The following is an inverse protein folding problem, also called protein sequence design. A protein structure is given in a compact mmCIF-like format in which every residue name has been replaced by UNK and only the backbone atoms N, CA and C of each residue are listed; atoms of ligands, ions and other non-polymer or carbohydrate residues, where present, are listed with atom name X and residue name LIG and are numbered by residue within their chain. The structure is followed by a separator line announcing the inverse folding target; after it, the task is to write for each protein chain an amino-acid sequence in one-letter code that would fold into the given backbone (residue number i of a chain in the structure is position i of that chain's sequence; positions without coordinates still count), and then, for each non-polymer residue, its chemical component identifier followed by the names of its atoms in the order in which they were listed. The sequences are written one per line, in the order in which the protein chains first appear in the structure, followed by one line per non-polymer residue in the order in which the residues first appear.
data_IF_427745294072
#
_entry.id   IF_427745294072
#
_cell.length_a   1.000
_cell.length_b   1.000
_cell.length_c   1.000
_cell.angle_alpha   90.00
_cell.angle_beta   90.00
_cell.angle_gamma   90.00
#
_symmetry.space_group_name_H-M   'P 1'
#
loop_
_entity.id
_entity.type
_entity.pdbx_description
1 polymer ?
#
# COMPACT_ATOMS: atom_id res chain seq x y z
N UNK A 1 0.59 -4.48 -39.16
CA UNK A 1 -0.24 -3.33 -38.55
C UNK A 1 -0.14 -2.81 -39.69
N UNK A 2 -1.18 -1.94 -39.94
CA UNK A 2 -1.36 -0.98 -41.18
C UNK A 2 -0.97 0.69 -40.29
N UNK A 3 -0.35 1.43 -41.26
CA UNK A 3 0.11 3.08 -40.53
C UNK A 3 -1.44 3.50 -40.24
N UNK A 4 -2.40 3.00 -40.76
CA UNK A 4 -3.58 3.71 -40.24
C UNK A 4 -4.11 3.76 -38.77
N UNK A 5 -3.70 1.77 -38.34
CA UNK A 5 -4.22 1.89 -36.79
C UNK A 5 -3.09 2.74 -36.11
N UNK A 6 -2.25 2.62 -36.24
CA UNK A 6 -1.29 3.58 -35.21
C UNK A 6 -1.77 5.04 -35.09
N UNK A 7 -2.66 5.81 -36.11
CA UNK A 7 -2.79 6.85 -35.91
C UNK A 7 -4.05 7.14 -35.44
N UNK A 8 -4.95 6.24 -35.66
CA UNK A 8 -6.39 6.56 -34.79
C UNK A 8 -5.86 6.13 -32.79
N UNK A 9 -4.90 5.02 -32.85
CA UNK A 9 -4.44 5.31 -31.17
C UNK A 9 -3.96 6.32 -30.61
N UNK A 10 -3.28 7.17 -31.60
CA UNK A 10 -2.70 8.51 -31.10
C UNK A 10 -4.13 9.32 -31.20
N UNK A 11 -4.99 9.44 -32.12
CA UNK A 11 -6.39 10.33 -31.79
C UNK A 11 -7.51 9.81 -30.78
N UNK A 12 -7.51 8.71 -30.27
CA UNK A 12 -8.20 8.26 -29.41
C UNK A 12 -7.44 8.77 -27.97
N UNK A 13 -5.88 8.36 -27.81
CA UNK A 13 -5.22 9.10 -26.47
C UNK A 13 -5.32 10.03 -25.75
N UNK A 14 -5.22 11.13 -27.30
CA UNK A 14 -5.52 12.90 -26.81
C UNK A 14 -6.82 13.01 -26.23
N UNK A 15 -7.67 12.47 -26.86
CA UNK A 15 -9.69 12.56 -26.41
C UNK A 15 -9.54 12.07 -25.33
N UNK A 16 -8.78 10.79 -24.58
CA UNK A 16 -8.64 10.75 -22.76
C UNK A 16 -8.16 11.59 -22.55
N UNK A 17 -7.16 12.12 -22.48
CA UNK A 17 -6.44 13.09 -21.78
C UNK A 17 -7.14 14.29 -21.66
N UNK A 18 -8.01 14.70 -22.24
CA UNK A 18 -8.97 16.02 -21.80
C UNK A 18 -10.12 16.23 -20.61
N UNK A 19 -9.33 15.15 -20.00
CA UNK A 19 -9.57 15.00 -18.79
C UNK A 19 -8.80 14.82 -17.28
N UNK A 20 -7.43 15.00 -18.13
CA UNK A 20 -6.16 14.99 -17.19
C UNK A 20 -5.60 16.37 -17.05
N UNK A 21 -5.72 17.43 -16.46
CA UNK A 21 -5.07 18.56 -16.36
C UNK A 21 -3.81 18.51 -15.96
N UNK A 22 -2.57 18.70 -16.74
CA UNK A 22 -1.29 18.26 -16.45
C UNK A 22 -1.29 19.45 -15.57
N UNK A 23 -0.28 19.00 -13.97
CA UNK A 23 0.23 20.49 -13.32
C UNK A 23 1.50 20.49 -13.79
N UNK A 24 1.37 21.89 -13.35
CA UNK A 24 3.08 22.42 -13.24
C UNK A 24 3.25 22.18 -12.04
N UNK A 25 4.99 22.35 -11.97
CA UNK A 25 5.96 21.95 -10.79
C UNK A 25 5.28 22.67 -9.66
N UNK A 26 5.14 24.21 -10.06
CA UNK A 26 4.72 25.12 -7.95
C UNK A 26 2.92 24.56 -7.79
N UNK A 27 2.29 23.91 -8.41
CA UNK A 27 0.96 23.11 -8.26
C UNK A 27 1.32 22.44 -7.53
N UNK A 28 2.31 21.64 -7.85
CA UNK A 28 2.52 20.48 -7.32
C UNK A 28 2.65 20.21 -5.93
N UNK A 29 4.09 21.21 -5.99
CA UNK A 29 4.78 21.61 -4.21
C UNK A 29 3.63 22.51 -3.66
N UNK A 30 2.68 23.40 -4.01
CA UNK A 30 1.91 24.11 -3.49
C UNK A 30 0.85 23.06 -2.58
N UNK A 31 0.64 21.64 -3.52
CA UNK A 31 -0.44 20.68 -3.07
C UNK A 31 0.48 19.82 -1.41
N UNK A 32 1.55 19.99 -1.69
CA UNK A 32 2.41 19.20 -0.74
C UNK A 32 2.74 19.87 0.66
N UNK A 33 3.16 21.19 0.46
CA UNK A 33 3.02 22.31 1.89
C UNK A 33 1.60 22.36 2.05
N UNK A 34 0.95 22.28 1.88
CA UNK A 34 -0.46 22.68 2.59
C UNK A 34 -1.10 21.41 3.36
N UNK A 35 -0.36 20.56 3.40
CA UNK A 35 -0.97 18.95 4.07
C UNK A 35 -0.67 19.25 4.95
N UNK A 36 0.83 20.05 5.50
CA UNK A 36 1.91 19.70 6.52
C UNK A 36 1.82 20.90 8.24
N UNK A 37 0.79 21.90 7.78
CA UNK A 37 0.36 22.94 8.81
C UNK A 37 -1.00 22.70 9.17
N UNK A 38 -1.07 21.46 10.29
CA UNK A 38 -2.04 21.38 10.86
C UNK A 38 -1.68 21.05 12.44
N UNK A 39 -1.95 21.90 13.40
CA UNK A 39 -1.94 21.73 14.46
C UNK A 39 -2.44 20.44 15.33
N UNK A 40 -1.56 19.97 16.58
CA UNK A 40 -1.19 18.89 17.13
C UNK A 40 -3.18 18.99 17.56
N UNK A 41 -4.14 18.46 17.43
CA UNK A 41 -5.70 17.91 17.85
C UNK A 41 -5.95 17.51 16.82
N UNK A 42 -5.66 16.20 15.90
CA UNK A 42 -6.47 15.21 15.07
C UNK A 42 -7.27 14.17 16.01
N UNK A 43 -8.50 15.00 16.12
CA UNK A 43 -9.63 14.11 16.47
C UNK A 43 -9.61 12.74 15.80
N UNK A 44 -9.10 11.59 16.56
CA UNK A 44 -9.37 10.25 15.65
C UNK A 44 -10.49 9.82 14.88
N UNK A 45 -10.65 10.26 13.29
CA UNK A 45 -11.13 9.88 12.39
C UNK A 45 -11.60 8.50 12.34
N UNK A 46 -12.56 8.10 12.81
CA UNK A 46 -13.43 7.11 12.87
C UNK A 46 -12.07 5.91 12.35
N UNK A 47 -11.32 5.08 13.01
CA UNK A 47 -10.07 4.45 12.54
C UNK A 47 -10.98 2.90 12.61
N UNK A 48 -10.51 2.54 11.10
CA UNK A 48 -10.99 1.35 10.65
C UNK A 48 -10.11 0.75 11.81
N UNK A 49 -10.80 -0.25 12.96
CA UNK A 49 -9.82 -1.19 13.95
C UNK A 49 -9.67 -2.39 12.71
N UNK A 50 -8.68 -2.49 11.75
CA UNK A 50 -8.26 -3.39 11.27
C UNK A 50 -7.40 -4.47 12.08
N UNK A 51 -7.88 -6.01 12.24
CA UNK A 51 -7.78 -6.91 13.69
C UNK A 51 -6.57 -7.42 13.09
N UNK A 52 -5.57 -7.43 13.99
CA UNK A 52 -3.75 -8.13 13.39
C UNK A 52 -4.04 -9.16 12.08
N UNK A 53 -5.04 -10.29 12.56
CA UNK A 53 -5.89 -11.36 11.90
C UNK A 53 -6.25 -11.11 10.39
N UNK A 54 -7.08 -9.86 10.17
CA UNK A 54 -7.54 -9.57 9.02
C UNK A 54 -6.23 -8.39 7.88
N UNK A 55 -5.66 -7.67 8.69
CA UNK A 55 -4.33 -7.31 8.17
C UNK A 55 -3.38 -8.40 7.55
N UNK A 56 -2.95 -9.88 7.97
CA UNK A 56 -2.56 -10.76 7.85
C UNK A 56 -3.44 -11.27 6.54
N UNK A 57 -4.12 -12.12 6.55
CA UNK A 57 -4.91 -12.13 5.19
C UNK A 57 -5.09 -11.19 4.56
N UNK A 58 -4.97 -9.97 4.39
CA UNK A 58 -4.94 -9.02 3.80
C UNK A 58 -3.72 -8.93 2.43
N UNK A 59 -2.57 -9.36 3.55
CA UNK A 59 -1.40 -8.71 2.94
C UNK A 59 -0.67 -10.40 2.12
N UNK A 60 -1.03 -11.76 2.74
CA UNK A 60 -1.37 -12.45 2.03
C UNK A 60 -2.16 -12.80 0.86
N UNK A 61 -3.19 -12.45 0.91
CA UNK A 61 -4.02 -12.25 -0.56
C UNK A 61 -3.22 -11.80 -1.35
N UNK A 62 -2.85 -10.20 -0.98
CA UNK A 62 -2.21 -9.55 -2.14
C UNK A 62 -1.10 -9.82 -2.42
N UNK A 63 -0.31 -10.79 -1.64
CA UNK A 63 1.06 -11.31 -2.18
C UNK A 63 0.58 -12.51 -3.38
N UNK A 64 -0.02 -13.29 -2.85
CA UNK A 64 -0.42 -14.26 -4.37
C UNK A 64 -1.33 -13.49 -5.39
N UNK A 65 -2.06 -12.43 -5.36
CA UNK A 65 -2.47 -11.44 -6.67
C UNK A 65 -0.50 -10.69 -6.91
N UNK A 66 -0.41 -10.53 -6.27
CA UNK A 66 1.11 -10.09 -7.27
C UNK A 66 1.53 -10.89 -7.57
N UNK A 67 2.06 -12.49 -7.26
CA UNK A 67 2.58 -13.40 -8.19
C UNK A 67 1.65 -13.53 -9.56
N UNK A 68 0.43 -13.93 -9.28
CA UNK A 68 -0.78 -14.08 -10.64
C UNK A 68 -0.29 -12.77 -11.38
N UNK A 69 -0.37 -11.75 -11.42
CA UNK A 69 0.13 -10.77 -11.74
C UNK A 69 1.30 -10.47 -12.87
N UNK A 70 2.23 -11.09 -12.01
CA UNK A 70 3.42 -11.18 -12.72
C UNK A 70 4.32 -10.57 -12.28
N UNK A 71 4.36 -9.35 -11.29
CA UNK A 71 5.38 -8.05 -10.33
C UNK A 71 6.43 -8.56 -10.67
N UNK A 72 7.45 -7.54 -10.55
CA UNK A 72 8.58 -7.72 -10.49
C UNK A 72 9.37 -8.94 -9.44
N UNK A 73 9.85 -9.69 -9.35
CA UNK A 73 10.61 -10.92 -8.40
C UNK A 73 10.98 -9.87 -7.00
N UNK A 74 11.68 -8.84 -7.52
CA UNK A 74 12.06 -7.68 -6.24
C UNK A 74 10.68 -7.34 -5.50
N UNK A 75 9.75 -6.85 -5.95
CA UNK A 75 8.70 -6.58 -5.40
C UNK A 75 7.98 -7.19 -4.26
N UNK A 76 7.87 -8.75 -5.21
CA UNK A 76 6.96 -9.80 -4.41
C UNK A 76 8.07 -9.81 -3.31
N UNK A 77 9.60 -10.20 -3.83
CA UNK A 77 10.77 -10.22 -2.50
C UNK A 77 10.38 -9.11 -1.43
N UNK A 78 9.87 -8.04 -1.47
CA UNK A 78 9.72 -6.97 -0.33
C UNK A 78 8.70 -7.18 0.23
N UNK A 79 7.47 -7.30 -0.59
CA UNK A 79 6.13 -8.57 0.22
C UNK A 79 6.60 -8.93 1.75
N UNK A 80 6.98 -10.24 0.70
CA UNK A 80 7.62 -11.04 1.46
C UNK A 80 8.37 -10.86 2.68
N UNK A 81 9.39 -10.38 2.81
CA UNK A 81 9.97 -9.86 3.56
C UNK A 81 9.35 -8.96 4.65
N UNK A 82 8.44 -8.50 4.13
CA UNK A 82 8.06 -7.84 5.73
C UNK A 82 7.06 -8.17 5.81
N UNK A 83 6.08 -9.37 5.21
CA UNK A 83 5.20 -10.21 6.23
C UNK A 83 5.82 -11.14 7.34
N UNK A 84 7.02 -11.62 6.72
CA UNK A 84 8.38 -12.35 7.39
C UNK A 84 8.93 -11.94 8.72
N UNK A 85 9.09 -10.33 8.62
CA UNK A 85 9.26 -9.42 9.15
C UNK A 85 8.16 -9.02 10.33
N UNK A 86 7.36 -8.52 9.95
CA UNK A 86 5.92 -8.39 11.13
C UNK A 86 5.50 -9.73 12.17
N UNK A 87 5.92 -10.79 11.66
CA UNK A 87 5.84 -12.51 11.70
C UNK A 87 6.72 -12.12 13.26
N UNK A 88 7.82 -11.97 12.82
CA UNK A 88 8.93 -11.76 13.55
C UNK A 88 8.72 -10.62 14.64
N UNK A 89 8.56 -9.44 14.21
CA UNK A 89 8.35 -8.07 15.62
C UNK A 89 7.28 -9.01 16.81
N UNK A 90 6.08 -9.38 15.49
CA UNK A 90 4.91 -10.20 17.02
C UNK A 90 5.33 -10.64 17.88
N UNK A 91 6.51 -11.86 17.59
CA UNK A 91 6.79 -13.06 18.45
C UNK A 91 7.70 -11.83 19.23
N UNK A 92 8.13 -11.02 18.72
CA UNK A 92 9.23 -10.47 20.08
C UNK A 92 8.82 -9.61 21.08
N UNK A 93 7.74 -8.55 20.28
CA UNK A 93 6.83 -7.95 21.22
C UNK A 93 5.34 -8.64 21.60
N UNK A 94 5.44 -9.66 21.86
CA UNK A 94 4.38 -10.53 22.94
C UNK A 94 5.22 -10.97 23.67
N UNK A 95 5.09 -10.66 25.15
CA UNK A 95 5.77 -11.13 26.24
C UNK A 95 5.49 -12.11 26.05
N UNK A 96 6.21 -13.23 25.96
CA UNK A 96 6.15 -14.42 25.86
C UNK A 96 5.54 -15.32 28.02
N UNK A 97 4.81 -15.77 27.87
CA UNK A 97 4.39 -15.93 29.37
C UNK A 97 5.34 -17.41 29.49
N UNK A 98 6.06 -16.89 30.73
CA UNK A 98 6.72 -18.59 30.43
C UNK A 98 5.98 -19.68 30.59
N UNK A 99 6.34 -20.74 30.83
CA UNK A 99 5.41 -21.88 30.30
C UNK A 99 5.08 -22.32 32.23
N UNK A 100 5.75 -21.77 33.11
CA UNK A 100 6.01 -21.78 34.66
C UNK A 100 4.75 -21.04 35.03
N UNK A 101 3.96 -20.05 34.31
CA UNK A 101 3.08 -19.19 34.39
C UNK A 101 1.85 -19.72 34.58
N UNK A 102 1.57 -20.86 33.62
CA UNK A 102 0.51 -22.01 33.74
C UNK A 102 0.10 -22.83 34.75
N UNK A 103 1.11 -22.66 35.37
CA UNK A 103 1.30 -24.36 36.76
C UNK A 103 1.32 -23.14 37.72
N UNK A 104 1.26 -21.73 38.27
CA UNK A 104 1.11 -21.29 39.26
C UNK A 104 -0.36 -21.37 39.40
N UNK A 105 -0.87 -22.45 40.32
CA UNK A 105 -2.05 -22.19 40.80
C UNK A 105 -2.21 -21.44 42.37
#
# INVERSE_FOLDING_TARGET
MSNTEVLQWAAEANDSLAGNKILTDDKIIRTVTAEDDDDDDVTPVNSIKISHSEAGAALSTSLEWATEQNFEAHEIMLLRRLRDGAFKLKIGTSEQRKISDFFRH
#
